data_IF_309398296292
#
_entry.id   IF_309398296292
#
_cell.length_a   1.000
_cell.length_b   1.000
_cell.length_c   1.000
_cell.angle_alpha   90.00
_cell.angle_beta   90.00
_cell.angle_gamma   90.00
#
_symmetry.space_group_name_H-M   'P 1'
#
loop_
_entity.id
_entity.type
_entity.pdbx_description
1 polymer ?
#
# COMPACT_ATOMS: atom_id res chain seq x y z
N UNK A 1 0.68 -20.03 -22.42
CA UNK A 1 1.26 -18.65 -22.49
C UNK A 1 1.26 -19.11 -20.48
N UNK A 2 2.02 -18.20 -20.30
CA UNK A 2 2.36 -17.93 -19.09
C UNK A 2 1.61 -16.85 -18.84
N UNK A 3 0.21 -17.25 -17.39
CA UNK A 3 -0.31 -16.06 -16.70
C UNK A 3 0.45 -14.78 -16.76
N UNK A 4 0.55 -13.35 -17.64
CA UNK A 4 1.41 -12.45 -17.50
C UNK A 4 0.93 -11.98 -16.21
N UNK A 5 2.00 -11.92 -15.26
CA UNK A 5 1.94 -10.87 -14.14
C UNK A 5 1.14 -9.74 -14.09
N UNK A 6 -0.19 -9.66 -13.23
CA UNK A 6 -1.37 -8.44 -13.94
C UNK A 6 -0.41 -7.41 -12.87
N UNK A 7 -0.71 -6.28 -13.32
CA UNK A 7 -0.50 -4.80 -12.93
C UNK A 7 -1.43 -4.11 -12.13
N UNK A 8 -1.60 -4.02 -10.68
CA UNK A 8 -2.46 -3.78 -10.01
C UNK A 8 -2.41 -1.88 -9.53
N UNK A 9 -3.67 -1.52 -9.99
CA UNK A 9 -3.60 0.21 -9.54
C UNK A 9 -5.04 -0.20 -8.09
N UNK A 10 -4.02 0.95 -7.31
CA UNK A 10 -4.71 0.97 -5.61
C UNK A 10 -4.92 2.41 -5.48
N UNK A 11 -5.88 2.51 -5.14
CA UNK A 11 -5.99 4.09 -4.46
C UNK A 11 -6.12 4.26 -2.97
N UNK A 12 -4.55 4.61 -2.14
CA UNK A 12 -4.30 4.41 -1.01
C UNK A 12 -5.11 5.09 -0.09
N UNK A 13 -5.22 6.27 -0.63
CA UNK A 13 -6.53 7.55 0.22
C UNK A 13 -7.84 7.31 0.23
N UNK A 14 -8.38 7.85 1.35
CA UNK A 14 -9.86 7.91 1.28
C UNK A 14 -10.42 8.63 -0.06
N UNK A 15 -11.40 7.99 -0.61
CA UNK A 15 -12.57 9.13 -1.75
C UNK A 15 -12.96 10.37 -0.66
N UNK A 16 -12.72 11.39 -1.77
CA UNK A 16 -13.75 12.43 -1.00
C UNK A 16 -12.66 13.66 -1.62
N UNK A 17 -12.70 14.43 -1.16
CA UNK A 17 -11.96 15.86 -1.42
C UNK A 17 -10.82 15.88 0.07
N UNK A 18 -9.89 15.68 -0.76
CA UNK A 18 -8.60 15.74 0.31
C UNK A 18 -7.72 16.85 -0.70
N UNK A 19 -6.04 17.41 0.33
CA UNK A 19 -5.56 18.21 -0.77
C UNK A 19 -5.10 17.08 -1.53
N UNK A 20 -4.13 16.36 -1.06
CA UNK A 20 -3.73 15.04 -2.35
C UNK A 20 -4.15 14.09 -2.18
N UNK A 21 -4.34 12.81 -3.26
CA UNK A 21 -4.56 11.89 -2.96
C UNK A 21 -2.97 10.68 -3.64
N UNK A 22 -3.17 9.86 -3.00
CA UNK A 22 -2.33 9.13 -3.00
C UNK A 22 -3.03 7.59 -3.98
N UNK A 23 -2.06 7.41 -5.59
CA UNK A 23 -2.59 6.00 -5.90
C UNK A 23 -1.36 4.92 -5.80
N UNK A 24 -1.36 4.00 -6.00
CA UNK A 24 -0.24 3.05 -6.31
C UNK A 24 -0.63 1.99 -7.56
N UNK A 25 0.91 2.12 -8.22
CA UNK A 25 1.02 0.67 -9.50
C UNK A 25 1.65 -0.18 -8.65
N UNK A 26 1.41 -1.58 -8.77
CA UNK A 26 2.53 -2.52 -8.67
C UNK A 26 2.28 -3.62 -9.35
N UNK A 27 3.16 -4.54 -10.04
CA UNK A 27 3.52 -5.46 -11.10
C UNK A 27 4.40 -5.36 -11.77
N UNK A 28 4.93 -6.30 -12.76
CA UNK A 28 6.12 -6.43 -13.37
C UNK A 28 6.23 -5.02 -14.28
N UNK A 29 5.13 -4.83 -14.66
CA UNK A 29 5.20 -3.54 -15.63
C UNK A 29 4.84 -1.89 -14.91
N UNK A 30 5.02 -1.58 -13.78
CA UNK A 30 4.67 -0.76 -12.95
C UNK A 30 4.85 0.73 -13.71
N UNK A 31 6.34 0.54 -13.48
CA UNK A 31 7.37 1.68 -13.87
C UNK A 31 7.24 2.01 -15.39
N UNK A 32 6.76 0.72 -16.29
CA UNK A 32 6.90 1.25 -17.56
C UNK A 32 5.78 1.70 -18.41
N UNK A 33 4.28 1.42 -17.15
CA UNK A 33 3.27 1.98 -17.56
C UNK A 33 3.09 3.75 -16.81
N UNK A 34 3.52 3.55 -15.72
CA UNK A 34 3.30 5.10 -15.06
C UNK A 34 4.32 5.73 -16.57
N UNK A 35 5.82 5.27 -16.71
CA UNK A 35 6.07 6.07 -17.20
C UNK A 35 5.51 6.86 -18.91
N UNK A 36 5.02 5.96 -19.29
CA UNK A 36 3.99 6.78 -20.72
C UNK A 36 2.88 7.76 -20.13
N UNK A 37 2.66 7.81 -18.97
CA UNK A 37 2.12 8.84 -18.65
C UNK A 37 2.55 10.20 -17.92
N UNK A 38 3.82 9.67 -17.42
CA UNK A 38 4.35 10.77 -16.41
C UNK A 38 5.66 11.77 -17.35
N UNK A 39 5.24 12.72 -17.36
CA UNK A 39 6.57 13.71 -18.67
C UNK A 39 7.21 14.30 -17.02
N UNK A 40 8.72 13.70 -16.79
CA UNK A 40 9.43 14.28 -15.66
C UNK A 40 9.75 15.82 -16.18
N UNK A 41 9.37 17.12 -15.07
CA UNK A 41 10.59 18.24 -15.02
C UNK A 41 11.32 17.93 -15.11
N UNK A 42 12.55 18.84 -16.03
CA UNK A 42 14.34 17.87 -16.05
C UNK A 42 14.50 16.94 -16.56
N UNK A 43 13.51 16.32 -17.52
CA UNK A 43 13.62 15.64 -18.54
C UNK A 43 14.15 13.73 -18.64
N UNK A 44 14.77 13.50 -17.44
CA UNK A 44 15.06 12.01 -17.01
C UNK A 44 13.77 11.46 -16.46
N UNK A 45 13.75 10.25 -17.13
CA UNK A 45 12.74 9.31 -17.68
C UNK A 45 12.92 8.18 -16.32
N UNK A 46 11.40 7.70 -15.95
CA UNK A 46 11.43 7.17 -14.48
C UNK A 46 12.14 5.92 -14.53
N UNK A 47 12.42 5.16 -15.35
CA UNK A 47 13.19 4.06 -15.85
C UNK A 47 14.44 4.08 -15.30
N UNK A 48 15.20 5.80 -15.53
CA UNK A 48 16.31 5.56 -15.21
C UNK A 48 16.73 5.85 -13.88
N UNK A 49 16.03 6.20 -12.80
CA UNK A 49 16.24 6.99 -12.03
C UNK A 49 15.96 6.06 -11.12
N UNK A 50 16.89 5.96 -9.57
CA UNK A 50 17.11 5.49 -8.45
C UNK A 50 16.21 5.13 -7.64
N UNK A 51 15.50 3.58 -7.04
CA UNK A 51 14.88 3.60 -5.70
C UNK A 51 14.93 4.14 -4.78
N UNK A 52 13.53 4.94 -4.30
CA UNK A 52 13.83 5.83 -3.50
C UNK A 52 13.77 7.28 -3.81
N UNK A 53 14.15 7.12 -4.92
CA UNK A 53 14.03 8.71 -6.30
C UNK A 53 12.52 9.56 -5.79
N UNK A 54 12.16 10.96 -5.23
CA UNK A 54 11.19 11.68 -5.49
C UNK A 54 11.12 12.37 -7.00
N UNK A 55 9.84 12.46 -7.88
CA UNK A 55 9.89 13.15 -9.35
C UNK A 55 8.63 13.83 -8.93
N UNK A 56 8.92 15.08 -9.83
CA UNK A 56 7.83 16.04 -10.15
C UNK A 56 7.64 16.38 -11.48
N UNK A 57 6.39 15.94 -12.08
CA UNK A 57 6.43 16.40 -13.10
C UNK A 57 4.75 16.45 -13.67
N UNK A 58 4.49 16.37 -14.82
CA UNK A 58 2.89 16.50 -15.25
C UNK A 58 2.61 15.11 -15.98
N UNK A 59 1.11 14.70 -15.88
CA UNK A 59 0.15 13.87 -16.11
C UNK A 59 -0.16 13.85 -17.41
N UNK A 60 0.73 13.24 -18.61
CA UNK A 60 -0.18 12.94 -19.78
C UNK A 60 0.12 13.93 -20.32
N UNK A 61 0.77 15.17 -20.02
CA UNK A 61 0.77 16.34 -21.25
C UNK A 61 1.85 17.43 -20.33
N UNK A 62 2.74 18.47 -20.95
CA UNK A 62 2.71 19.55 -20.10
C UNK A 62 2.14 19.87 -20.08
N UNK A 63 1.32 21.13 -18.83
CA UNK A 63 0.68 21.85 -18.10
C UNK A 63 -0.59 20.97 -18.08
N UNK A 64 -0.69 19.77 -18.02
CA UNK A 64 -1.51 18.48 -17.16
C UNK A 64 -1.59 18.83 -15.64
N UNK A 65 -1.83 17.62 -15.38
CA UNK A 65 -2.22 17.33 -13.90
C UNK A 65 -0.68 16.86 -13.07
N UNK A 66 -0.34 18.10 -11.95
CA UNK A 66 0.79 18.08 -11.34
C UNK A 66 1.25 16.42 -10.69
N UNK A 67 1.99 16.02 -10.71
CA UNK A 67 2.03 14.75 -10.05
C UNK A 67 3.41 14.70 -9.37
N UNK A 68 3.71 14.18 -8.49
CA UNK A 68 5.18 13.87 -7.35
C UNK A 68 4.91 11.99 -7.27
N UNK A 69 6.08 11.98 -8.19
CA UNK A 69 6.12 9.90 -8.29
C UNK A 69 7.46 9.77 -7.20
N UNK A 70 7.20 8.55 -6.61
CA UNK A 70 8.10 8.23 -5.26
C UNK A 70 7.83 6.46 -5.63
N UNK A 71 9.12 5.91 -6.59
CA UNK A 71 9.65 4.59 -6.68
C UNK A 71 10.19 4.04 -5.51
N UNK A 72 9.15 2.96 -5.05
CA UNK A 72 9.90 2.29 -3.41
C UNK A 72 10.61 0.94 -3.78
N UNK A 73 10.27 -0.06 -5.23
CA UNK A 73 10.42 -1.01 -5.57
C UNK A 73 10.61 -0.52 -6.72
N UNK A 74 11.32 -1.77 -7.81
CA UNK A 74 11.38 -1.83 -9.02
C UNK A 74 9.92 -2.43 -9.84
N UNK A 75 8.81 -2.70 -9.06
CA UNK A 75 7.55 -3.75 -9.41
C UNK A 75 7.01 -1.93 -8.60
N UNK A 76 7.07 -1.55 -8.07
CA UNK A 76 6.22 -0.15 -7.38
C UNK A 76 6.47 1.44 -7.62
N UNK A 77 4.99 1.85 -7.95
CA UNK A 77 5.10 3.16 -8.13
C UNK A 77 4.39 4.32 -7.42
N UNK A 78 4.80 4.88 -6.10
CA UNK A 78 3.09 5.53 -5.44
C UNK A 78 3.30 6.88 -6.46
N UNK A 79 2.13 7.37 -7.33
CA UNK A 79 1.69 9.03 -7.57
C UNK A 79 0.82 9.71 -6.50
N UNK A 80 1.64 10.63 -6.46
CA UNK A 80 0.76 11.63 -5.60
C UNK A 80 0.11 12.90 -6.62
N UNK A 81 -1.07 13.50 -6.61
CA UNK A 81 -1.66 14.11 -7.03
C UNK A 81 -2.91 15.06 -6.30
N UNK A 82 -3.23 16.45 -7.14
CA UNK A 82 -4.38 16.63 -5.97
C UNK A 82 -5.41 15.86 -5.84
N UNK A 83 -5.99 15.93 -4.61
CA UNK A 83 -6.66 15.32 -4.12
C UNK A 83 -8.21 15.58 -4.62
N UNK A 84 -8.36 16.29 -5.91
CA UNK A 84 -9.61 16.42 -6.24
C UNK A 84 -10.33 15.18 -6.93
N UNK A 85 -11.94 15.06 -7.02
CA UNK A 85 -12.33 13.63 -7.65
C UNK A 85 -11.60 13.55 -9.32
N UNK A 86 -11.74 14.81 -9.79
CA UNK A 86 -10.82 14.92 -11.49
C UNK A 86 -9.61 14.31 -11.42
N UNK A 87 -8.82 14.74 -10.55
CA UNK A 87 -7.37 14.51 -10.86
C UNK A 87 -7.48 12.86 -10.84
N UNK A 88 -7.94 12.66 -9.34
CA UNK A 88 -7.79 11.25 -9.39
C UNK A 88 -8.64 10.32 -10.52
N UNK A 89 -9.32 10.49 -10.70
CA UNK A 89 -10.48 9.93 -11.87
C UNK A 89 -9.27 9.84 -13.77
N UNK A 90 -8.76 11.30 -13.50
CA UNK A 90 -7.76 11.05 -14.94
C UNK A 90 -6.82 10.12 -14.55
N UNK A 91 -6.12 9.99 -13.83
CA UNK A 91 -4.53 9.52 -13.22
C UNK A 91 -5.91 7.75 -13.40
N UNK A 92 -6.43 7.35 -12.41
CA UNK A 92 -6.97 6.18 -12.49
C UNK A 92 -7.65 5.64 -14.21
N UNK A 93 -7.97 6.52 -15.14
CA UNK A 93 -8.92 5.80 -16.19
C UNK A 93 -7.57 5.80 -17.04
N UNK A 94 -6.74 6.77 -16.85
CA UNK A 94 -5.21 6.40 -17.94
C UNK A 94 -4.77 5.20 -17.79
N UNK A 95 -4.74 4.33 -16.43
CA UNK A 95 -3.69 3.18 -15.95
C UNK A 95 -4.71 2.18 -16.22
N UNK A 96 -6.01 2.18 -16.12
CA UNK A 96 -7.55 0.92 -16.17
C UNK A 96 -7.11 1.05 -17.88
N UNK A 97 -7.09 2.32 -18.21
CA UNK A 97 -6.94 1.97 -20.10
C UNK A 97 -5.57 1.33 -20.65
N UNK A 98 -4.70 1.62 -19.54
CA UNK A 98 -3.26 0.74 -20.35
C UNK A 98 -3.27 -0.85 -19.60
N UNK A 99 -4.18 -0.92 -19.11
CA UNK A 99 -4.51 -2.54 -18.79
C UNK A 99 -3.98 -2.85 -17.11
N UNK A 100 -3.75 -1.69 -16.12
CA UNK A 100 -4.08 -1.76 -14.68
C UNK A 100 -5.34 -2.65 -14.30
N UNK A 101 -5.30 -3.41 -13.71
CA UNK A 101 -6.31 -3.60 -12.67
C UNK A 101 -6.38 -3.34 -11.52
N UNK A 102 -7.73 -3.19 -11.32
CA UNK A 102 -7.77 -1.57 -9.70
C UNK A 102 -8.38 -2.91 -9.01
N UNK A 103 -8.03 -2.55 -7.62
CA UNK A 103 -8.02 -3.44 -6.49
C UNK A 103 -8.32 -2.69 -5.71
N UNK A 104 -8.90 -3.03 -4.41
CA UNK A 104 -9.42 -2.73 -3.12
C UNK A 104 -8.16 -2.55 -2.50
N UNK A 105 -8.01 -1.33 -1.66
CA UNK A 105 -6.53 -0.83 -0.17
C UNK A 105 -6.49 -2.60 0.25
N UNK A 106 -7.54 -2.36 1.05
CA UNK A 106 -7.94 -3.73 1.97
C UNK A 106 -6.97 -5.25 1.32
N UNK A 107 -7.25 -6.05 0.35
CA UNK A 107 -6.86 -6.72 -0.80
C UNK A 107 -5.34 -6.37 -0.88
N UNK A 108 -4.39 -4.83 -1.41
CA UNK A 108 -3.74 -4.89 -1.31
C UNK A 108 -2.91 -5.01 -0.21
N UNK A 109 -3.52 -4.71 0.85
CA UNK A 109 -2.67 -4.84 1.93
C UNK A 109 -2.27 -6.42 2.42
N UNK A 110 -3.83 -6.97 2.16
CA UNK A 110 -3.25 -8.96 2.31
C UNK A 110 -2.38 -9.42 1.42
N UNK A 111 -1.99 -9.01 0.04
CA UNK A 111 -1.17 -9.36 -0.88
C UNK A 111 0.39 -8.88 -0.31
N UNK A 112 0.20 -7.90 0.47
CA UNK A 112 1.61 -7.22 1.21
C UNK A 112 2.44 -8.07 2.41
N UNK A 113 1.00 -8.74 3.35
CA UNK A 113 1.18 -8.95 4.45
C UNK A 113 0.80 -10.29 4.40
N UNK A 114 1.47 -11.35 4.38
CA UNK A 114 1.42 -12.99 4.32
C UNK A 114 0.46 -13.57 5.73
N UNK A 115 0.87 -12.30 6.99
CA UNK A 115 0.15 -13.07 7.95
C UNK A 115 -1.25 -12.19 8.10
N UNK A 116 -2.57 -12.74 8.68
CA UNK A 116 -3.46 -12.77 8.52
C UNK A 116 -3.86 -11.67 9.79
N UNK A 117 -3.06 -12.29 10.95
CA UNK A 117 -3.33 -11.18 12.02
C UNK A 117 -2.50 -10.02 11.85
N UNK A 118 -1.51 -9.72 10.95
CA UNK A 118 -1.02 -8.35 10.62
C UNK A 118 -1.03 -7.57 10.03
N UNK A 119 -1.94 -8.71 8.74
CA UNK A 119 -2.68 -7.65 7.51
C UNK A 119 -4.41 -7.51 8.14
N UNK A 120 -4.80 -7.67 9.18
CA UNK A 120 -6.39 -7.31 9.75
C UNK A 120 -6.07 -6.46 10.48
N UNK A 121 -4.92 -6.20 11.28
CA UNK A 121 -4.74 -5.56 12.52
C UNK A 121 -4.56 -4.17 11.82
N UNK A 122 -3.27 -4.07 10.52
CA UNK A 122 -3.52 -2.87 9.79
C UNK A 122 -4.54 -2.14 9.00
N UNK A 123 -5.49 -3.16 8.25
CA UNK A 123 -6.80 -2.49 8.43
C UNK A 123 -7.68 -2.44 8.69
N UNK A 124 -7.95 -2.99 10.51
CA UNK A 124 -8.38 -2.32 11.38
C UNK A 124 -8.08 -0.79 11.74
N UNK A 125 -6.56 -0.40 12.12
CA UNK A 125 -5.86 0.33 12.30
C UNK A 125 -6.14 1.70 11.60
N UNK A 126 -6.30 1.47 10.11
CA UNK A 126 -6.90 2.35 9.19
C UNK A 126 -7.96 3.26 9.23
N UNK A 127 -9.18 2.29 9.76
CA UNK A 127 -10.49 2.86 10.57
C UNK A 127 -10.83 2.69 11.94
N UNK A 128 -9.67 3.05 12.60
CA UNK A 128 -9.73 3.15 13.83
C UNK A 128 -10.24 4.35 14.43
N UNK A 129 -11.21 4.50 15.19
CA UNK A 129 -11.69 5.84 15.30
C UNK A 129 -11.04 6.69 16.97
N UNK A 130 -10.25 6.09 17.59
CA UNK A 130 -10.08 6.53 18.79
C UNK A 130 -8.26 5.99 19.04
N UNK A 131 -7.83 7.28 19.78
CA UNK A 131 -6.23 6.62 20.08
C UNK A 131 -6.09 5.40 20.36
N UNK A 132 -6.82 4.80 21.72
CA UNK A 132 -6.57 3.86 22.43
C UNK A 132 -6.47 2.64 21.69
N UNK A 133 -8.03 2.62 20.50
CA UNK A 133 -7.96 1.18 19.64
C UNK A 133 -6.67 1.46 18.73
N UNK A 134 -6.04 2.87 18.20
CA UNK A 134 -5.41 2.64 17.21
C UNK A 134 -3.89 1.78 17.78
N UNK A 135 -3.92 2.29 18.90
CA UNK A 135 -2.09 1.75 19.61
C UNK A 135 -2.58 0.33 19.79
N UNK A 136 -3.56 -0.26 20.04
CA UNK A 136 -3.88 -1.88 20.63
C UNK A 136 -3.56 -2.67 19.03
N UNK A 137 -4.45 -2.10 17.76
CA UNK A 137 -4.68 -2.79 16.32
C UNK A 137 -2.83 -2.51 16.02
N UNK A 138 -1.99 -1.44 16.49
CA UNK A 138 -0.37 -1.02 16.16
C UNK A 138 -0.10 -2.02 16.53
N UNK A 139 0.32 -2.03 18.14
CA UNK A 139 0.81 -3.42 19.03
C UNK A 139 0.87 -4.89 18.75
N UNK A 140 -0.62 -5.46 17.92
CA UNK A 140 -0.80 -6.43 17.23
C UNK A 140 -0.29 -6.13 15.53
N UNK A 141 -0.55 -5.64 14.87
CA UNK A 141 0.31 -5.57 13.91
C UNK A 141 2.29 -5.92 14.19
N UNK A 142 2.14 -5.18 15.25
CA UNK A 142 3.79 -5.32 15.44
C UNK A 142 4.20 -6.79 16.25
N UNK A 143 3.32 -7.75 16.11
CA UNK A 143 3.34 -8.94 16.69
C UNK A 143 2.99 -9.46 17.90
N UNK A 144 2.28 -8.43 18.64
CA UNK A 144 2.14 -8.79 20.53
C UNK A 144 0.79 -9.71 20.45
N UNK A 145 0.01 -9.82 19.80
CA UNK A 145 -1.05 -11.09 19.81
C UNK A 145 -0.43 -12.02 19.53
N UNK A 146 0.57 -12.35 18.46
CA UNK A 146 1.37 -13.31 17.91
C UNK A 146 2.22 -13.90 19.20
N UNK A 147 3.09 -13.23 19.46
CA UNK A 147 3.81 -13.45 20.77
C UNK A 147 3.19 -14.11 21.77
N UNK A 148 2.48 -13.65 22.18
CA UNK A 148 1.21 -14.03 23.51
C UNK A 148 0.63 -15.66 23.15
N UNK A 149 0.08 -15.40 21.81
CA UNK A 149 -0.24 -17.18 21.64
C UNK A 149 0.82 -17.74 21.18
N UNK A 150 2.05 -17.52 20.80
CA UNK A 150 3.14 -18.49 20.93
C UNK A 150 4.05 -18.76 21.65
N UNK A 151 3.59 -17.76 22.84
CA UNK A 151 4.46 -18.10 24.23
C UNK A 151 2.97 -19.18 25.34
N UNK A 152 1.93 -18.81 25.00
CA UNK A 152 0.98 -20.07 25.68
C UNK A 152 1.54 -21.30 24.97
N UNK A 153 1.07 -21.69 23.36
CA UNK A 153 1.68 -22.84 23.06
C UNK A 153 2.86 -23.40 23.35
N UNK A 154 3.77 -22.72 23.19
CA UNK A 154 4.98 -23.23 24.06
C UNK A 154 4.64 -23.64 25.57
N UNK A 155 4.32 -23.13 26.36
CA UNK A 155 4.25 -23.51 27.65
C UNK A 155 3.58 -24.72 27.54
N UNK A 156 2.24 -24.73 26.99
CA UNK A 156 1.73 -26.27 26.81
C UNK A 156 2.93 -27.11 26.20
N UNK A 157 3.50 -27.29 25.51
CA UNK A 157 4.11 -28.13 25.06
C UNK A 157 5.59 -28.56 26.13
N UNK A 158 5.40 -27.64 26.86
CA UNK A 158 6.39 -27.71 28.06
C UNK A 158 5.31 -28.96 29.25
N UNK A 159 4.15 -28.91 29.00
CA UNK A 159 3.16 -29.08 29.80
C UNK A 159 3.06 -28.31 31.08
N UNK A 160 3.62 -27.01 31.13
CA UNK A 160 3.47 -25.69 32.09
C UNK A 160 2.30 -25.62 32.09
N UNK A 161 1.04 -26.08 32.65
CA UNK A 161 -0.03 -25.34 32.49
C UNK A 161 -0.29 -24.60 33.62
N UNK A 162 0.05 -24.32 34.82
CA UNK A 162 -0.17 -23.15 35.54
C UNK A 162 0.45 -21.71 34.73
N UNK A 163 1.54 -21.60 34.32
CA UNK A 163 2.09 -20.44 33.75
C UNK A 163 1.56 -20.28 32.63
N UNK A 164 0.75 -21.41 31.42
CA UNK A 164 -0.14 -21.23 30.77
C UNK A 164 -1.58 -20.21 31.06
N UNK A 165 -2.02 -21.25 31.71
CA UNK A 165 -3.20 -20.20 32.24
C UNK A 165 -3.11 -18.72 33.20
N UNK A 166 -1.57 -18.78 33.95
CA UNK A 166 -1.07 -17.27 33.95
C UNK A 166 -0.84 -16.23 32.74
N UNK A 167 -0.42 -17.12 31.60
CA UNK A 167 -0.25 -16.51 30.35
C UNK A 167 -1.24 -16.07 29.69
N UNK A 168 -2.46 -16.47 30.02
CA UNK A 168 -3.89 -16.25 29.16
C UNK A 168 -4.75 -15.20 29.90
N UNK A 169 -4.36 -15.17 31.38
CA UNK A 169 -4.57 -13.75 32.01
C UNK A 169 -4.38 -12.48 31.94
N UNK A 170 -3.07 -12.33 31.88
CA UNK A 170 -1.86 -11.31 31.62
C UNK A 170 -2.43 -9.88 30.19
#
# INVERSE_FOLDING_TARGET
>A
MSPGKINHLVLLTPPGRSALATLCVEGPQAVALVGQFFLPVGGKPLSDREIGSICFGHWSRIGGEEVVLSQHRQDQVEIHCHGGTISVNLLRQSLLDAGCEEIAWQQWIVNQQPDPIVSDALIALAEAKSQRTALLLLAQAEGALRGAIENIILLLRQRDLPAACDALDA
#
